data_IF_182049083805
#
_entry.id   IF_182049083805
#
_cell.length_a   1.000
_cell.length_b   1.000
_cell.length_c   1.000
_cell.angle_alpha   90.00
_cell.angle_beta   90.00
_cell.angle_gamma   90.00
#
_symmetry.space_group_name_H-M   'P 1'
#
loop_
_entity.id
_entity.type
_entity.pdbx_description
1 polymer ?
#
# COMPACT_ATOMS: atom_id res chain seq x y z
N UNK A 1 -11.73 -17.75 13.00
CA UNK A 1 -12.33 -17.58 11.81
C UNK A 1 -12.41 -16.64 12.28
N UNK A 2 -11.73 -15.17 11.76
CA UNK A 2 -11.83 -13.70 12.30
C UNK A 2 -12.61 -13.74 10.90
N UNK A 3 -13.98 -13.39 11.21
CA UNK A 3 -15.11 -12.52 10.44
C UNK A 3 -14.16 -11.14 9.87
N UNK A 4 -14.31 -10.12 8.52
CA UNK A 4 -14.31 -8.88 8.76
C UNK A 4 -14.82 -8.10 9.36
N UNK A 5 -14.16 -7.23 10.45
CA UNK A 5 -14.93 -5.98 11.11
C UNK A 5 -15.65 -5.08 9.86
N UNK A 6 -16.76 -4.98 10.74
CA UNK A 6 -17.83 -4.00 9.30
C UNK A 6 -16.99 -2.28 9.95
N UNK A 7 -17.39 -1.93 8.48
CA UNK A 7 -16.19 -0.51 8.11
C UNK A 7 -16.90 0.39 8.91
N UNK A 8 -18.12 -0.09 9.11
CA UNK A 8 -18.76 1.24 10.09
C UNK A 8 -18.24 1.10 11.47
N UNK A 9 -18.41 0.38 11.83
CA UNK A 9 -17.77 -0.28 13.89
C UNK A 9 -16.38 0.36 13.37
N UNK A 10 -15.65 0.11 12.92
CA UNK A 10 -14.02 0.95 12.68
C UNK A 10 -14.03 1.91 12.72
N UNK A 11 -15.23 2.61 11.97
CA UNK A 11 -14.99 3.89 12.20
C UNK A 11 -15.46 4.86 13.43
N UNK A 12 -16.79 4.46 13.89
CA UNK A 12 -17.39 4.17 15.59
C UNK A 12 -15.86 4.07 16.15
N UNK A 13 -15.33 3.20 16.14
CA UNK A 13 -14.14 2.97 17.05
C UNK A 13 -12.94 4.21 17.15
N UNK A 14 -12.69 4.50 15.79
CA UNK A 14 -11.72 5.53 15.94
C UNK A 14 -12.33 7.07 16.19
N UNK A 15 -13.72 7.47 15.95
CA UNK A 15 -14.57 8.54 16.41
C UNK A 15 -14.32 8.23 17.94
N UNK A 16 -14.56 7.45 18.70
CA UNK A 16 -14.31 6.99 20.23
C UNK A 16 -12.98 7.36 20.60
N UNK A 17 -11.70 7.03 19.96
CA UNK A 17 -10.33 7.11 20.38
C UNK A 17 -10.31 8.36 20.09
N UNK A 18 -10.95 9.65 19.32
CA UNK A 18 -10.35 11.21 19.10
C UNK A 18 -10.98 11.79 20.18
N UNK A 19 -12.11 11.41 20.90
CA UNK A 19 -13.02 11.80 21.53
C UNK A 19 -12.15 11.93 23.16
N UNK A 20 -11.49 10.52 23.48
CA UNK A 20 -10.81 10.60 24.91
C UNK A 20 -9.66 11.05 24.05
N UNK A 21 -9.06 11.25 23.05
CA UNK A 21 -7.36 11.76 23.30
C UNK A 21 -7.98 13.27 22.86
N UNK A 22 -8.98 14.07 22.81
CA UNK A 22 -9.50 15.34 22.80
C UNK A 22 -8.74 16.11 24.18
N UNK A 23 -8.65 15.74 25.16
CA UNK A 23 -8.04 16.08 26.64
C UNK A 23 -9.68 16.99 26.82
N UNK A 24 -10.98 16.42 26.28
CA UNK A 24 -11.98 16.70 26.85
C UNK A 24 -13.17 15.42 27.17
N UNK A 25 -12.59 14.55 27.61
CA UNK A 25 -13.34 13.43 27.61
C UNK A 25 -13.93 13.29 28.82
N UNK A 26 -15.19 13.18 29.38
CA UNK A 26 -15.64 13.10 30.27
C UNK A 26 -15.83 11.84 31.27
N UNK A 27 -16.48 11.74 32.24
CA UNK A 27 -16.50 10.10 32.75
C UNK A 27 -17.66 10.03 32.01
N UNK A 28 -18.81 10.01 31.54
CA UNK A 28 -19.97 9.87 31.08
C UNK A 28 -19.43 9.25 29.73
N UNK A 29 -18.82 9.89 28.81
CA UNK A 29 -17.92 9.55 27.93
C UNK A 29 -17.63 8.02 28.04
N UNK A 30 -16.45 7.66 29.28
CA UNK A 30 -15.60 6.62 29.23
C UNK A 30 -17.16 5.65 29.46
N UNK A 31 -17.91 5.44 30.28
CA UNK A 31 -19.32 4.90 30.10
C UNK A 31 -19.47 4.37 29.01
N UNK A 32 -19.61 5.37 28.06
CA UNK A 32 -20.79 4.94 26.56
C UNK A 32 -20.02 4.56 26.08
N UNK A 33 -18.12 4.62 26.17
CA UNK A 33 -17.26 4.05 25.44
C UNK A 33 -17.46 2.09 25.73
N UNK A 34 -17.28 2.18 26.99
CA UNK A 34 -17.42 0.91 27.62
C UNK A 34 -18.60 0.03 27.27
N UNK A 35 -19.72 0.51 27.28
CA UNK A 35 -21.38 0.23 26.96
C UNK A 35 -21.25 0.16 25.25
N UNK A 36 -20.16 0.69 24.26
CA UNK A 36 -20.10 0.35 23.34
C UNK A 36 -19.29 -1.17 22.71
N UNK A 37 -18.58 -0.75 23.27
CA UNK A 37 -17.21 -1.96 23.19
C UNK A 37 -18.02 -3.46 23.92
N UNK A 38 -19.02 -3.37 24.48
CA UNK A 38 -19.76 -4.73 24.80
C UNK A 38 -20.94 -4.96 24.03
N UNK A 39 -21.37 -4.09 22.91
CA UNK A 39 -22.32 -4.43 21.96
C UNK A 39 -22.15 -5.55 21.23
N UNK A 40 -20.79 -6.33 20.62
CA UNK A 40 -20.30 -7.22 20.07
C UNK A 40 -19.07 -7.36 20.16
N UNK A 41 -18.77 -8.72 20.06
CA UNK A 41 -17.68 -9.12 19.68
C UNK A 41 -16.77 -8.41 18.56
N UNK A 42 -17.27 -7.74 17.19
CA UNK A 42 -16.65 -7.26 16.45
C UNK A 42 -16.65 -5.63 17.38
N UNK A 43 -16.85 -5.05 17.50
CA UNK A 43 -17.26 -3.94 18.86
C UNK A 43 -15.84 -3.80 19.53
N UNK A 44 -15.76 -5.05 19.96
CA UNK A 44 -14.49 -5.25 21.11
C UNK A 44 -13.31 -5.33 20.40
N UNK A 45 -13.04 -6.12 18.90
CA UNK A 45 -11.98 -6.35 17.89
C UNK A 45 -11.71 -5.10 17.26
N UNK A 46 -12.88 -3.88 17.23
CA UNK A 46 -12.49 -2.62 16.35
C UNK A 46 -11.97 -1.79 17.37
N UNK A 47 -12.15 -1.97 18.32
CA UNK A 47 -11.42 -1.31 19.80
C UNK A 47 -10.18 -1.33 19.59
N UNK A 48 -9.44 -3.03 19.93
CA UNK A 48 -8.42 -3.13 20.39
C UNK A 48 -7.37 -2.73 18.90
N UNK A 49 -8.22 -2.98 17.75
CA UNK A 49 -7.33 -2.68 16.51
C UNK A 49 -7.01 -1.07 16.14
N UNK A 50 -8.13 0.00 16.94
CA UNK A 50 -7.76 1.39 16.83
C UNK A 50 -6.87 1.45 17.89
N UNK A 51 -7.04 0.68 19.04
CA UNK A 51 -5.53 1.23 20.07
C UNK A 51 -4.49 0.68 19.69
N UNK A 52 -3.94 -0.48 19.04
CA UNK A 52 -2.92 -0.58 18.24
C UNK A 52 -2.29 0.15 17.67
N UNK A 53 -3.00 0.52 16.86
CA UNK A 53 -2.90 1.59 15.49
C UNK A 53 -1.91 3.49 16.71
N UNK A 54 -3.06 3.17 17.30
CA UNK A 54 -2.39 4.54 18.32
C UNK A 54 -0.87 4.29 19.21
N UNK A 55 -0.58 2.86 19.63
CA UNK A 55 0.30 2.61 20.15
C UNK A 55 1.56 2.72 19.73
N UNK A 56 1.38 2.42 18.30
CA UNK A 56 2.61 2.78 17.19
C UNK A 56 2.86 3.87 17.01
N UNK A 57 1.90 4.96 17.19
CA UNK A 57 2.26 6.06 16.90
C UNK A 57 2.85 6.97 18.49
N UNK A 58 3.16 6.51 19.11
CA UNK A 58 3.39 7.22 20.39
C UNK A 58 4.78 7.07 20.51
N UNK A 59 5.56 5.83 19.44
CA UNK A 59 7.20 5.74 19.45
C UNK A 59 8.16 6.80 18.28
N UNK A 60 7.02 7.94 18.11
CA UNK A 60 7.67 9.25 17.40
C UNK A 60 8.32 10.20 18.32
N UNK A 61 8.83 10.62 18.77
CA UNK A 61 9.39 11.77 19.41
C UNK A 61 8.16 13.48 19.16
N UNK A 62 7.45 12.72 20.69
CA UNK A 62 5.73 14.59 20.05
C UNK A 62 6.96 15.56 20.80
N UNK A 63 8.15 16.30 19.62
CA UNK A 63 8.25 17.50 20.38
C UNK A 63 7.94 18.96 19.83
N UNK A 64 7.03 18.14 18.50
CA UNK A 64 6.18 19.76 17.89
C UNK A 64 5.47 20.05 18.41
N UNK A 65 3.89 18.93 18.54
CA UNK A 65 2.62 19.05 19.14
C UNK A 65 2.08 19.44 20.09
N UNK A 66 3.55 19.69 21.43
CA UNK A 66 2.91 19.96 22.90
C UNK A 66 3.16 21.79 23.48
N UNK A 67 3.78 22.69 22.18
CA UNK A 67 3.88 23.56 23.05
C UNK A 67 2.92 24.73 22.38
N UNK A 68 1.86 24.39 21.15
CA UNK A 68 1.15 25.15 21.23
C UNK A 68 -0.34 25.23 21.96
N UNK A 69 -0.59 24.23 22.79
CA UNK A 69 -2.32 23.70 23.49
C UNK A 69 -1.73 23.86 24.44
N UNK A 70 -0.53 24.09 25.48
CA UNK A 70 -0.77 24.50 26.60
C UNK A 70 -1.07 26.03 27.13
N UNK A 71 -0.59 26.81 26.22
CA UNK A 71 -1.31 28.02 26.47
C UNK A 71 -2.35 28.53 26.06
N UNK A 72 -3.39 27.76 25.74
CA UNK A 72 -4.88 28.02 25.94
C UNK A 72 -5.80 27.72 26.99
N UNK A 73 -5.32 27.26 28.06
CA UNK A 73 -6.34 26.49 29.37
C UNK A 73 -6.40 27.41 30.32
N UNK A 74 -6.26 28.44 30.59
CA UNK A 74 -6.73 29.55 31.54
C UNK A 74 -7.17 31.21 31.58
N UNK A 75 -8.18 30.59 30.91
CA UNK A 75 -8.99 31.94 31.97
C UNK A 75 -10.85 31.60 32.04
N UNK A 76 -11.59 32.05 33.24
CA UNK A 76 -12.34 32.50 32.70
C UNK A 76 -13.17 33.01 32.38
N UNK A 77 -14.19 33.19 31.71
CA UNK A 77 -14.96 34.84 31.27
C UNK A 77 -15.50 33.91 29.18
N UNK A 78 -16.14 33.44 29.36
CA UNK A 78 -16.56 33.20 28.04
C UNK A 78 -17.42 34.60 27.13
N UNK A 79 -16.28 35.31 26.35
CA UNK A 79 -16.89 36.37 26.06
C UNK A 79 -17.81 36.17 24.26
N UNK A 80 -18.43 36.80 23.55
CA UNK A 80 -18.84 36.83 22.74
C UNK A 80 -17.69 36.36 21.58
N UNK A 81 -17.05 37.33 21.46
CA UNK A 81 -15.87 36.85 20.91
C UNK A 81 -14.96 36.05 20.35
N UNK A 82 -14.85 34.89 21.49
CA UNK A 82 -14.04 33.44 21.85
C UNK A 82 -15.09 32.45 21.09
N UNK A 83 -16.18 32.72 21.37
CA UNK A 83 -17.36 32.07 20.88
C UNK A 83 -17.21 32.10 19.28
N UNK A 84 -17.13 33.00 18.94
CA UNK A 84 -16.95 33.32 17.50
C UNK A 84 -15.48 32.90 16.74
N UNK A 85 -14.38 33.15 17.60
CA UNK A 85 -13.31 32.30 17.33
C UNK A 85 -13.29 31.10 17.80
N UNK A 86 -13.80 30.59 18.23
CA UNK A 86 -13.96 28.84 18.35
C UNK A 86 -14.64 28.36 17.43
N UNK A 87 -16.00 29.23 16.90
CA UNK A 87 -16.93 28.65 15.39
C UNK A 87 -15.86 28.72 14.04
N UNK A 88 -14.89 29.79 14.40
CA UNK A 88 -14.22 29.80 13.30
C UNK A 88 -13.16 29.00 13.26
N UNK A 89 -12.88 28.55 14.23
CA UNK A 89 -11.98 27.05 14.30
C UNK A 89 -12.43 25.99 13.97
N UNK A 90 -13.81 25.74 14.21
CA UNK A 90 -14.32 24.48 14.01
C UNK A 90 -14.88 24.29 12.21
N UNK A 91 -15.32 25.73 11.97
CA UNK A 91 -14.91 25.96 10.55
C UNK A 91 -14.33 25.41 9.73
N UNK A 92 -12.98 25.77 10.01
CA UNK A 92 -11.72 25.86 9.45
C UNK A 92 -11.03 24.33 9.67
N UNK A 93 -11.52 23.85 11.00
CA UNK A 93 -10.84 22.44 11.43
C UNK A 93 -11.86 21.56 10.34
N UNK A 94 -13.14 21.54 10.58
CA UNK A 94 -14.05 20.62 9.88
C UNK A 94 -13.56 20.25 8.44
N UNK A 95 -13.37 21.17 7.08
CA UNK A 95 -13.09 20.68 6.11
C UNK A 95 -11.37 20.17 6.21
N UNK A 96 -10.48 20.62 6.63
CA UNK A 96 -8.98 20.20 6.72
C UNK A 96 -8.89 18.63 7.15
N UNK A 97 -9.78 18.53 8.77
CA UNK A 97 -10.21 17.13 8.99
C UNK A 97 -10.63 16.16 7.98
N UNK A 98 -11.62 17.04 7.02
CA UNK A 98 -12.44 16.13 6.30
C UNK A 98 -11.44 15.53 5.40
N UNK A 99 -10.37 17.15 4.32
CA UNK A 99 -9.74 16.93 3.37
C UNK A 99 -8.62 15.42 4.26
N UNK A 100 -7.75 15.42 5.49
CA UNK A 100 -7.47 14.30 6.26
C UNK A 100 -7.57 13.43 6.08
N UNK A 101 -9.12 13.18 6.60
CA UNK A 101 -9.96 12.24 6.81
C UNK A 101 -9.99 11.55 5.32
N UNK A 102 -10.19 12.14 4.30
CA UNK A 102 -10.20 11.39 2.71
C UNK A 102 -8.87 11.20 2.38
N UNK A 103 -7.79 11.66 2.75
CA UNK A 103 -6.32 11.40 2.39
C UNK A 103 -5.79 10.29 3.05
N UNK A 104 -6.01 10.05 3.96
CA UNK A 104 -5.61 9.03 5.19
C UNK A 104 -5.19 7.56 4.48
N UNK A 105 -4.65 7.10 4.22
CA UNK A 105 -4.47 5.91 3.79
C UNK A 105 -5.38 4.52 4.54
N UNK A 106 -6.28 4.83 4.77
CA UNK A 106 -7.55 3.78 5.78
C UNK A 106 -7.49 2.62 5.71
N UNK A 107 -7.54 2.41 3.78
CA UNK A 107 -7.63 0.81 3.50
C UNK A 107 -6.39 -0.09 3.32
N UNK A 108 -5.21 0.88 3.56
CA UNK A 108 -4.28 0.06 3.81
C UNK A 108 -3.74 -0.54 5.08
N UNK A 109 -4.25 0.55 6.01
CA UNK A 109 -4.01 -0.36 7.63
C UNK A 109 -4.98 -0.98 7.74
N UNK A 110 -6.26 -0.87 7.03
CA UNK A 110 -7.16 -2.46 7.51
C UNK A 110 -7.35 -3.35 6.31
N UNK A 111 -6.03 -3.54 5.75
CA UNK A 111 -6.33 -4.58 4.83
C UNK A 111 -5.44 -5.77 5.62
N UNK A 112 -6.40 -7.21 5.00
CA UNK A 112 -6.21 -8.17 5.76
C UNK A 112 -4.87 -8.67 5.90
N UNK A 113 -3.94 -8.22 4.70
CA UNK A 113 -1.87 -8.60 4.46
C UNK A 113 -1.93 -7.49 4.31
N UNK A 114 -0.70 -6.95 4.66
CA UNK A 114 0.09 -5.99 4.47
C UNK A 114 1.92 -6.35 4.42
N UNK A 115 2.89 -5.77 3.97
CA UNK A 115 3.87 -5.96 3.83
C UNK A 115 4.49 -4.90 4.29
N UNK A 116 5.97 -4.94 5.44
CA UNK A 116 6.76 -3.57 5.43
C UNK A 116 7.44 -3.38 3.93
N UNK A 117 8.25 -1.98 4.27
CA UNK A 117 9.46 -2.11 3.04
C UNK A 117 10.30 -2.64 2.86
N UNK A 118 10.70 -3.43 2.03
CA UNK A 118 11.59 -4.89 2.06
C UNK A 118 11.09 -6.02 1.72
N UNK A 119 10.01 -6.27 2.99
CA UNK A 119 9.76 -7.55 3.10
C UNK A 119 8.71 -8.23 1.84
N UNK A 120 8.49 -9.45 1.91
CA UNK A 120 7.83 -10.07 1.01
C UNK A 120 7.39 -11.35 1.87
N UNK A 121 6.32 -11.95 1.63
CA UNK A 121 4.98 -12.68 2.22
C UNK A 121 4.61 -13.56 1.09
N UNK A 122 4.56 -14.82 1.34
CA UNK A 122 4.01 -15.88 0.77
C UNK A 122 2.90 -16.55 1.50
N UNK A 123 1.26 -16.81 0.42
CA UNK A 123 0.50 -17.50 1.46
C UNK A 123 0.00 -18.54 0.38
N UNK A 124 -0.62 -19.41 1.08
CA UNK A 124 -1.63 -20.38 0.46
C UNK A 124 -2.81 -19.70 0.89
N UNK A 125 -3.85 -19.95 0.03
CA UNK A 125 -5.22 -19.41 -0.04
C UNK A 125 -5.64 -20.80 0.25
N UNK A 126 -7.38 -20.78 0.69
CA UNK A 126 -8.16 -21.32 0.92
C UNK A 126 -8.47 -22.53 -0.43
N UNK A 127 -8.21 -22.31 -1.38
CA UNK A 127 -8.14 -22.52 -2.60
C UNK A 127 -7.39 -23.64 -3.68
N UNK A 128 -6.25 -22.67 -2.74
CA UNK A 128 -4.80 -23.61 -2.78
C UNK A 128 -3.85 -22.71 -3.83
N UNK A 129 -4.72 -21.91 -4.38
CA UNK A 129 -3.88 -20.63 -4.93
C UNK A 129 -2.91 -19.92 -4.21
N UNK A 130 -1.82 -19.93 -4.63
CA UNK A 130 -0.36 -19.37 -4.17
C UNK A 130 -0.31 -17.90 -4.52
N UNK A 131 -0.14 -17.31 -3.73
CA UNK A 131 -0.31 -15.41 -3.61
C UNK A 131 1.37 -14.77 -2.87
N UNK A 132 2.14 -14.26 -3.56
CA UNK A 132 3.71 -13.82 -2.87
C UNK A 132 3.30 -12.29 -3.10
N UNK A 133 3.28 -11.21 -2.10
CA UNK A 133 2.86 -10.41 -1.61
C UNK A 133 4.41 -9.71 -1.62
N UNK A 134 4.55 -8.39 -2.55
CA UNK A 134 5.99 -7.74 -2.50
C UNK A 134 5.76 -6.61 -1.79
N UNK A 135 7.06 -5.97 -1.57
CA UNK A 135 7.03 -4.94 -0.70
C UNK A 135 6.07 -3.97 -0.59
N UNK A 136 6.13 -3.17 0.61
CA UNK A 136 4.81 -2.71 0.83
C UNK A 136 3.65 -2.27 0.34
N UNK A 137 3.07 -3.25 0.28
CA UNK A 137 1.87 -3.56 -0.47
C UNK A 137 1.27 -4.49 0.62
N UNK A 138 -0.49 -3.83 -0.17
CA UNK A 138 -1.34 -3.97 1.11
C UNK A 138 -2.74 -4.73 0.33
N UNK A 139 -3.35 -5.74 0.54
CA UNK A 139 -4.32 -6.55 -0.56
C UNK A 139 -5.45 -7.03 0.69
N UNK A 140 -6.56 -6.75 0.56
CA UNK A 140 -7.76 -7.60 1.05
C UNK A 140 -8.03 -9.08 0.11
N UNK A 141 -8.42 -10.28 0.98
CA UNK A 141 -8.68 -11.46 0.37
C UNK A 141 -10.43 -11.95 0.54
N UNK A 142 -11.58 -11.78 -0.44
CA UNK A 142 -12.70 -11.65 -0.31
C UNK A 142 -13.31 -12.58 -1.38
N UNK A 143 -13.26 -13.98 -0.51
CA UNK A 143 -13.94 -15.05 -1.12
C UNK A 143 -15.60 -14.93 -1.28
N UNK A 144 -16.17 -15.40 -2.18
CA UNK A 144 -17.56 -15.25 -2.00
C UNK A 144 -17.80 -16.83 -3.16
N UNK A 145 -19.45 -17.11 -2.52
CA UNK A 145 -19.69 -17.96 -3.08
C UNK A 145 -19.72 -18.44 -5.00
N UNK A 146 -20.09 -16.68 -5.64
CA UNK A 146 -19.81 -16.44 -6.94
C UNK A 146 -18.15 -15.87 -6.95
N UNK A 147 -17.62 -15.83 -6.28
CA UNK A 147 -15.88 -15.19 -7.26
C UNK A 147 -15.11 -15.61 -5.88
N UNK A 148 -13.56 -15.90 -6.41
CA UNK A 148 -12.66 -15.77 -5.75
C UNK A 148 -11.54 -14.40 -5.87
N UNK A 149 -11.87 -12.95 -4.76
CA UNK A 149 -11.71 -11.74 -5.14
C UNK A 149 -10.07 -11.64 -4.20
N UNK A 150 -9.38 -11.41 -4.98
CA UNK A 150 -8.14 -10.21 -4.39
C UNK A 150 -8.15 -8.73 -4.45
N UNK A 151 -8.48 -7.74 -3.77
CA UNK A 151 -8.21 -6.56 -3.71
C UNK A 151 -7.17 -6.33 -3.49
N UNK A 152 -6.31 -5.56 -4.78
CA UNK A 152 -4.55 -4.68 -4.41
C UNK A 152 -5.29 -3.37 -4.00
N UNK A 153 -5.02 -3.07 -3.22
CA UNK A 153 -4.86 -2.01 -2.37
C UNK A 153 -3.75 -0.65 -2.78
N UNK A 154 -2.36 -1.33 -2.87
CA UNK A 154 -1.49 -1.19 -2.91
C UNK A 154 -0.33 -2.26 -3.04
N UNK A 155 0.58 -1.55 -4.11
CA UNK A 155 2.17 -2.38 -3.95
C UNK A 155 1.66 -3.38 -5.55
N UNK A 156 2.45 -4.99 -5.06
CA UNK A 156 2.62 -5.53 -6.03
C UNK A 156 1.88 -6.89 -5.87
N UNK A 157 1.36 -8.06 -6.92
CA UNK A 157 1.11 -9.43 -6.28
C UNK A 157 1.34 -10.41 -7.11
N UNK A 158 2.14 -11.30 -6.66
CA UNK A 158 2.47 -12.97 -7.86
C UNK A 158 1.56 -13.97 -7.26
N UNK A 159 0.74 -14.15 -8.25
CA UNK A 159 -0.41 -15.04 -8.34
C UNK A 159 -0.14 -16.65 -9.13
N UNK A 160 0.09 -17.54 -8.27
CA UNK A 160 -0.12 -18.78 -9.15
C UNK A 160 -1.75 -19.23 -8.48
N UNK A 161 -2.18 -19.14 -9.85
CA UNK A 161 -3.73 -19.63 -9.51
C UNK A 161 -4.11 -21.42 -9.69
N UNK A 162 -4.55 -21.97 -8.81
CA UNK A 162 -4.88 -23.29 -8.30
C UNK A 162 -6.43 -23.74 -9.17
N UNK A 163 -6.64 -24.97 -9.85
CA UNK A 163 -8.07 -24.90 -10.14
C UNK A 163 -9.07 -24.84 -8.92
N UNK A 164 -9.85 -24.29 -9.00
CA UNK A 164 -11.78 -24.09 -8.22
C UNK A 164 -12.24 -25.35 -7.39
N UNK A 165 -11.70 -25.68 -6.30
CA UNK A 165 -12.52 -26.84 -5.50
C UNK A 165 -13.58 -26.60 -5.60
N UNK A 166 -14.90 -25.79 -5.84
CA UNK A 166 -15.96 -25.88 -5.94
C UNK A 166 -16.64 -26.16 -7.11
N UNK A 167 -17.65 -27.18 -6.60
CA UNK A 167 -18.47 -27.72 -7.52
C UNK A 167 -19.11 -26.49 -8.67
N UNK A 168 -19.24 -25.50 -8.45
CA UNK A 168 -19.63 -23.94 -8.94
C UNK A 168 -18.58 -23.91 -9.44
N UNK A 169 -18.17 -23.16 -10.77
CA UNK A 169 -16.95 -22.57 -11.12
C UNK A 169 -17.41 -20.86 -10.69
N UNK A 170 -16.09 -20.49 -9.85
CA UNK A 170 -15.65 -19.21 -9.51
C UNK A 170 -14.78 -18.49 -10.24
N UNK A 171 -15.10 -17.53 -10.70
CA UNK A 171 -13.48 -16.71 -11.31
C UNK A 171 -12.93 -16.08 -10.50
N UNK A 172 -11.50 -16.21 -10.36
CA UNK A 172 -10.46 -15.68 -9.90
C UNK A 172 -10.11 -14.00 -10.45
N UNK A 173 -10.39 -12.93 -9.45
CA UNK A 173 -10.22 -11.67 -10.25
C UNK A 173 -9.30 -10.86 -8.91
N UNK A 174 -8.37 -10.21 -9.76
CA UNK A 174 -7.78 -8.96 -9.11
C UNK A 174 -8.46 -8.00 -9.98
N UNK A 175 -8.93 -7.08 -8.18
CA UNK A 175 -9.12 -5.91 -8.22
C UNK A 175 -8.64 -4.97 -7.70
N UNK A 176 -8.12 -3.90 -8.67
CA UNK A 176 -7.75 -2.60 -8.11
C UNK A 176 -9.13 -1.67 -8.64
N UNK A 177 -8.51 -0.37 -8.00
CA UNK A 177 -8.56 0.64 -8.30
C UNK A 177 -9.03 1.16 -9.86
N UNK A 178 -8.61 0.71 -10.62
CA UNK A 178 -8.50 1.08 -12.33
C UNK A 178 -9.07 -0.07 -12.83
N UNK A 179 -9.80 -1.25 -11.99
CA UNK A 179 -10.34 -2.48 -12.84
C UNK A 179 -10.20 -3.57 -12.50
N UNK A 180 -10.06 -4.58 -12.85
CA UNK A 180 -10.21 -6.09 -12.64
C UNK A 180 -9.26 -6.90 -13.47
N UNK A 181 -8.11 -7.44 -12.96
CA UNK A 181 -7.93 -8.28 -13.89
C UNK A 181 -7.73 -10.14 -13.60
N UNK A 182 -8.87 -10.79 -14.76
CA UNK A 182 -9.44 -12.19 -14.13
C UNK A 182 -8.30 -12.70 -14.78
N UNK A 183 -8.03 -13.96 -13.80
CA UNK A 183 -7.48 -15.32 -14.23
C UNK A 183 -8.16 -16.17 -15.04
N UNK A 184 -7.41 -16.45 -16.19
CA UNK A 184 -8.10 -17.79 -17.02
C UNK A 184 -6.91 -19.15 -16.83
N UNK A 185 -6.11 -19.27 -15.49
CA UNK A 185 -6.10 -20.79 -15.05
C UNK A 185 -4.02 -20.36 -15.17
N UNK A 186 -3.44 -19.36 -14.59
CA UNK A 186 -2.70 -18.79 -15.12
C UNK A 186 -1.33 -18.19 -13.75
N UNK A 187 -0.04 -18.23 -14.07
CA UNK A 187 0.95 -17.42 -13.57
C UNK A 187 0.98 -15.88 -13.66
N UNK A 188 0.49 -15.27 -12.88
CA UNK A 188 0.84 -13.55 -13.74
C UNK A 188 1.23 -12.82 -12.05
N UNK A 189 1.15 -11.23 -12.49
CA UNK A 189 1.58 -10.36 -11.63
C UNK A 189 0.87 -9.10 -11.87
N UNK A 190 -0.07 -8.28 -10.80
CA UNK A 190 -0.56 -7.58 -11.06
C UNK A 190 0.45 -6.24 -10.04
N UNK A 191 0.73 -5.40 -10.51
CA UNK A 191 1.26 -4.17 -9.87
C UNK A 191 0.33 -2.83 -9.94
N UNK A 192 0.06 -2.16 -8.39
CA UNK A 192 -0.80 -1.17 -8.56
C UNK A 192 0.39 0.31 -8.59
N UNK A 193 0.18 1.32 -9.40
CA UNK A 193 0.97 2.28 -9.77
C UNK A 193 0.00 3.28 -9.22
N UNK A 194 0.30 4.50 -9.14
CA UNK A 194 -0.68 6.10 -8.82
C UNK A 194 -1.95 5.95 -10.00
N UNK A 195 -1.36 5.34 -11.16
CA UNK A 195 -2.39 5.88 -12.41
C UNK A 195 -2.91 4.71 -13.27
N UNK A 196 -2.12 3.66 -12.92
CA UNK A 196 -1.97 2.61 -13.82
C UNK A 196 -2.21 1.21 -12.74
N UNK A 197 -2.50 0.00 -13.37
CA UNK A 197 -2.13 -1.00 -13.00
C UNK A 197 -1.69 -1.88 -14.34
N UNK A 198 -0.37 -2.47 -13.81
CA UNK A 198 0.36 -3.45 -14.64
C UNK A 198 -0.09 -4.50 -14.43
N UNK A 199 -0.37 -5.34 -15.32
CA UNK A 199 -0.75 -6.71 -15.46
C UNK A 199 0.66 -7.52 -16.56
N UNK A 200 1.30 -8.37 -16.14
CA UNK A 200 1.96 -9.33 -16.69
C UNK A 200 1.61 -10.85 -16.71
N UNK A 201 1.75 -11.78 -17.72
CA UNK A 201 1.42 -13.30 -17.19
C UNK A 201 2.13 -13.64 -17.56
N UNK A 202 2.87 -14.63 -17.08
CA UNK A 202 4.12 -15.71 -17.25
C UNK A 202 3.36 -17.56 -18.01
N UNK A 203 2.46 -17.44 -17.17
CA UNK A 203 1.73 -18.83 -17.64
C UNK A 203 -0.08 -18.43 -18.35
N UNK A 204 -0.45 -19.14 -18.86
CA UNK A 204 -1.40 -19.05 -18.86
C UNK A 204 -2.30 -17.73 -20.02
N UNK A 205 -3.25 -17.06 -19.44
CA UNK A 205 -4.22 -16.20 -20.00
C UNK A 205 -5.01 -15.42 -18.94
N UNK A 206 -5.10 -14.01 -18.57
CA UNK A 206 -5.61 -12.78 -18.46
C UNK A 206 -6.25 -11.51 -18.90
N UNK A 207 -7.65 -12.56 -18.58
CA UNK A 207 -8.56 -10.81 -18.69
C UNK A 207 -8.22 -9.54 -18.61
N UNK A 208 -7.99 -8.31 -18.83
CA UNK A 208 -7.70 -7.28 -18.33
C UNK A 208 -9.21 -6.44 -18.48
N UNK A 209 -9.67 -5.50 -17.84
CA UNK A 209 -10.87 -4.72 -17.60
C UNK A 209 -10.52 -3.23 -17.05
N UNK A 210 -10.89 -2.34 -17.99
CA UNK A 210 -10.91 -0.99 -16.90
C UNK A 210 -11.98 -0.85 -15.92
N UNK A 211 -12.25 -0.38 -15.37
CA UNK A 211 -13.00 0.18 -14.21
C UNK A 211 -14.89 0.63 -15.00
N UNK A 212 -14.17 1.70 -15.89
CA UNK A 212 -15.25 2.65 -16.45
C UNK A 212 -14.98 3.00 -18.27
N UNK A 213 -14.49 1.21 -18.45
CA UNK A 213 -15.04 0.74 -19.63
C UNK A 213 -14.96 -0.70 -20.12
N UNK A 214 -16.14 -0.62 -21.38
CA UNK A 214 -16.82 -2.24 -21.20
C UNK A 214 -15.48 -3.33 -22.19
N UNK A 215 -14.70 -2.09 -22.58
CA UNK A 215 -13.49 -3.17 -23.46
C UNK A 215 -12.83 -4.10 -22.64
N UNK A 216 -12.29 -4.90 -23.25
CA UNK A 216 -11.49 -6.15 -22.43
C UNK A 216 -10.49 -6.50 -23.05
N UNK A 217 -9.43 -6.68 -22.76
CA UNK A 217 -8.25 -7.39 -23.52
C UNK A 217 -8.21 -8.80 -22.66
N UNK A 218 -7.25 -9.79 -23.58
CA UNK A 218 -6.93 -10.94 -23.09
C UNK A 218 -5.45 -11.11 -23.09
N UNK A 219 -4.39 -11.05 -22.14
CA UNK A 219 -3.21 -11.33 -22.45
C UNK A 219 -2.74 -12.53 -22.28
N UNK A 220 -2.06 -12.89 -23.46
CA UNK A 220 -1.34 -15.01 -23.70
C UNK A 220 -0.13 -14.25 -22.52
N UNK A 221 0.11 -15.54 -22.29
CA UNK A 221 2.11 -16.29 -21.55
C UNK A 221 3.14 -15.00 -22.50
N UNK A 222 3.41 -14.62 -21.48
CA UNK A 222 4.75 -14.06 -22.15
C UNK A 222 4.29 -12.50 -22.78
N UNK A 223 3.39 -12.22 -22.11
CA UNK A 223 2.38 -10.68 -22.81
C UNK A 223 2.52 -9.68 -21.22
N UNK A 224 2.58 -8.42 -21.52
CA UNK A 224 2.41 -7.38 -20.55
C UNK A 224 2.02 -5.88 -21.48
N UNK A 225 0.77 -5.64 -20.51
CA UNK A 225 0.52 -4.57 -20.52
C UNK A 225 -0.13 -3.70 -19.05
N UNK A 226 -1.08 -2.42 -18.90
CA UNK A 226 -1.43 -1.62 -18.14
C UNK A 226 -2.24 -1.45 -18.69
N UNK A 227 -3.52 -1.35 -17.71
CA UNK A 227 -4.65 -0.13 -17.61
C UNK A 227 -5.26 0.83 -16.42
N UNK A 228 -5.71 2.21 -17.27
CA UNK A 228 -6.07 2.76 -16.58
C UNK A 228 -7.90 2.72 -16.00
N UNK A 229 -8.48 3.67 -15.71
CA UNK A 229 -9.89 3.89 -15.07
C UNK A 229 -10.65 3.64 -15.89
N UNK A 230 -10.22 3.89 -17.66
CA UNK A 230 -10.67 4.19 -18.76
C UNK A 230 -9.93 3.36 -20.08
N UNK A 231 -9.06 3.17 -20.09
CA UNK A 231 -7.94 3.06 -21.27
C UNK A 231 -7.23 1.38 -20.97
N UNK A 232 -6.74 0.88 -22.23
CA UNK A 232 -6.20 -0.27 -22.28
C UNK A 232 -4.34 0.56 -22.80
N UNK A 233 -3.50 0.09 -22.43
CA UNK A 233 -2.35 0.26 -22.47
C UNK A 233 -2.13 -0.48 -23.73
N UNK A 234 -1.22 -0.51 -24.64
CA UNK A 234 -0.15 -1.45 -25.40
C UNK A 234 0.15 -2.62 -24.71
N UNK A 235 0.04 -3.68 -25.86
CA UNK A 235 0.84 -4.94 -24.94
C UNK A 235 2.06 -5.13 -25.69
N UNK A 236 3.03 -5.51 -24.74
CA UNK A 236 4.39 -5.63 -24.77
C UNK A 236 4.83 -7.22 -24.33
N UNK A 237 5.85 -7.45 -24.76
CA UNK A 237 6.40 -8.81 -23.73
C UNK A 237 6.90 -8.56 -22.60
N UNK A 238 6.45 -9.64 -21.97
CA UNK A 238 7.19 -9.66 -20.05
C UNK A 238 8.52 -10.24 -20.91
N UNK A 239 9.66 -9.33 -20.04
CA UNK A 239 10.77 -9.65 -19.90
C UNK A 239 10.62 -10.58 -18.17
N UNK A 240 11.20 -12.08 -18.77
CA UNK A 240 10.87 -12.89 -17.14
C UNK A 240 11.92 -12.38 -16.12
N UNK A 241 12.81 -11.28 -16.65
CA UNK A 241 13.33 -11.01 -15.50
C UNK A 241 12.98 -10.04 -14.25
N UNK A 242 11.98 -9.60 -15.00
CA UNK A 242 10.70 -8.53 -14.20
C UNK A 242 10.59 -9.10 -13.44
N UNK A 243 9.80 -10.68 -12.94
CA UNK A 243 9.51 -11.29 -11.64
C UNK A 243 10.32 -11.79 -10.79
N UNK A 244 11.79 -12.06 -11.08
CA UNK A 244 12.69 -12.88 -10.52
C UNK A 244 12.66 -12.01 -9.01
N UNK A 245 11.95 -11.14 -8.74
CA UNK A 245 11.84 -10.54 -7.28
C UNK A 245 11.34 -11.32 -6.61
N UNK A 246 10.26 -12.36 -6.99
CA UNK A 246 9.77 -13.51 -5.86
C UNK A 246 10.64 -14.43 -5.17
N UNK A 247 11.85 -14.13 -5.93
CA UNK A 247 13.32 -15.09 -5.33
C UNK A 247 14.19 -14.14 -4.10
N UNK A 248 13.89 -12.30 -4.34
CA UNK A 248 14.80 -11.62 -3.68
C UNK A 248 15.66 -10.84 -4.38
N UNK A 249 16.11 -11.23 -6.02
CA UNK A 249 16.56 -10.53 -6.72
C UNK A 249 16.04 -9.41 -7.92
N UNK A 250 16.59 -8.89 -8.61
CA UNK A 250 16.31 -8.08 -9.39
C UNK A 250 17.26 -7.98 -10.33
N UNK A 251 16.59 -8.73 -11.90
CA UNK A 251 17.92 -9.30 -13.24
C UNK A 251 17.69 -7.90 -14.10
N UNK A 252 18.24 -7.30 -14.38
CA UNK A 252 18.62 -6.00 -15.41
C UNK A 252 19.05 -6.59 -16.32
N UNK A 253 18.52 -6.33 -17.46
CA UNK A 253 19.10 -6.66 -18.83
C UNK A 253 19.11 -5.06 -19.68
N UNK A 254 20.26 -4.73 -20.12
CA UNK A 254 20.18 -3.78 -20.49
C UNK A 254 19.26 -2.35 -20.13
N UNK A 255 19.04 -2.40 -18.87
CA UNK A 255 18.31 -1.31 -18.12
C UNK A 255 18.90 -0.14 -18.14
N UNK A 256 17.78 0.68 -18.19
CA UNK A 256 18.42 1.95 -17.51
C UNK A 256 18.45 2.12 -16.06
N UNK A 257 19.61 2.94 -16.05
CA UNK A 257 20.16 3.18 -14.26
C UNK A 257 19.21 4.11 -13.57
N UNK A 258 18.45 4.71 -13.94
CA UNK A 258 17.17 5.01 -13.46
C UNK A 258 16.02 4.54 -13.16
N UNK A 259 15.88 3.69 -13.81
CA UNK A 259 15.22 2.58 -13.67
C UNK A 259 15.21 1.55 -12.73
N UNK A 260 16.30 1.29 -12.91
CA UNK A 260 17.38 0.09 -12.26
C UNK A 260 17.19 0.47 -10.24
N UNK A 261 17.63 1.91 -10.27
CA UNK A 261 17.35 2.51 -8.89
C UNK A 261 15.91 2.45 -8.65
N UNK A 262 15.29 2.79 -9.27
CA UNK A 262 13.58 3.06 -8.79
C UNK A 262 13.11 2.07 -8.41
N UNK A 263 13.72 0.93 -8.98
CA UNK A 263 12.92 -0.47 -8.39
C UNK A 263 13.76 -0.87 -7.54
N UNK A 264 14.88 -0.93 -7.06
CA UNK A 264 15.61 -0.73 -6.02
C UNK A 264 15.01 0.17 -4.72
N UNK A 265 15.05 0.90 -5.19
CA UNK A 265 14.05 2.28 -4.20
C UNK A 265 12.91 1.42 -3.77
N UNK A 266 11.82 0.93 -4.13
CA UNK A 266 11.11 0.16 -3.73
C UNK A 266 11.52 -0.74 -2.10
N UNK A 267 11.88 -1.40 -2.17
CA UNK A 267 13.00 -2.33 -1.33
C UNK A 267 13.86 -1.92 0.18
N UNK A 268 14.13 -0.58 0.04
CA UNK A 268 14.60 0.39 1.06
C UNK A 268 13.48 1.42 1.57
N UNK A 269 14.33 1.84 2.56
CA UNK A 269 13.69 2.88 3.06
C UNK A 269 14.51 3.93 2.80
N UNK A 270 13.88 5.25 3.17
CA UNK A 270 14.33 6.53 2.41
C UNK A 270 14.17 6.60 0.61
N UNK A 271 15.23 7.55 0.37
CA UNK A 271 14.80 8.39 -1.12
C UNK A 271 16.48 7.79 -1.68
N UNK A 272 16.19 7.33 -2.65
CA UNK A 272 17.22 6.57 -3.62
C UNK A 272 17.25 7.75 -5.12
N UNK A 273 18.09 8.81 -5.63
CA UNK A 273 18.12 9.64 -6.44
C UNK A 273 19.09 9.00 -7.23
N UNK A 274 18.88 9.18 -8.64
CA UNK A 274 19.74 8.97 -9.68
C UNK A 274 20.06 10.84 -10.52
N UNK A 275 21.33 10.81 -10.73
CA UNK A 275 21.86 12.11 -10.96
C UNK A 275 21.50 12.00 -12.63
N UNK A 276 20.78 13.22 -13.26
CA UNK A 276 20.47 12.98 -14.75
C UNK A 276 21.49 12.70 -15.53
N UNK A 277 22.66 13.09 -15.40
CA UNK A 277 23.72 12.49 -16.23
C UNK A 277 24.28 11.04 -16.28
N UNK A 278 23.81 10.46 -15.34
CA UNK A 278 23.93 8.87 -15.53
C UNK A 278 22.71 8.14 -15.69
N UNK A 279 21.67 8.80 -15.66
CA UNK A 279 19.95 8.05 -15.65
C UNK A 279 20.11 7.38 -16.85
N UNK A 280 20.70 7.70 -17.71
CA UNK A 280 20.76 6.70 -19.08
C UNK A 280 21.36 5.44 -19.31
N UNK A 281 22.69 5.80 -18.33
CA UNK A 281 23.57 4.38 -18.57
C UNK A 281 22.72 2.91 -18.53
N UNK A 282 23.32 2.05 -19.36
CA UNK A 282 22.74 0.87 -19.68
C UNK A 282 22.97 0.16 -18.35
N UNK A 283 22.56 -0.95 -17.89
CA UNK A 283 22.84 -1.52 -16.54
C UNK A 283 22.41 -3.60 -16.93
N UNK A 284 23.17 -4.13 -17.11
CA UNK A 284 22.97 -5.86 -16.92
C UNK A 284 23.90 -6.45 -15.99
N UNK A 285 22.72 -6.98 -15.00
CA UNK A 285 23.47 -7.59 -14.30
C UNK A 285 22.35 -7.95 -13.23
N UNK A 286 22.63 -9.58 -12.30
CA UNK A 286 21.51 -9.36 -11.07
C UNK A 286 21.82 -8.91 -9.67
N UNK A 287 20.82 -8.15 -9.09
CA UNK A 287 21.22 -7.47 -8.05
C UNK A 287 20.24 -7.83 -6.75
N UNK A 288 20.77 -7.72 -5.46
CA UNK A 288 19.65 -8.22 -4.32
C UNK A 288 18.97 -7.14 -3.97
N UNK A 289 17.58 -7.68 -3.95
CA UNK A 289 16.65 -6.81 -3.27
C UNK A 289 16.58 -7.18 -1.51
N UNK A 290 17.20 -7.98 -1.27
CA UNK A 290 17.18 -8.44 0.43
C UNK A 290 18.06 -7.34 1.14
N UNK A 291 19.15 -7.08 0.41
CA UNK A 291 20.51 -6.05 0.40
C UNK A 291 20.72 -5.07 -0.86
N UNK A 292 20.32 -4.61 -0.61
CA UNK A 292 19.84 -3.31 -1.46
C UNK A 292 21.25 -2.55 -1.31
N UNK A 293 21.98 -2.21 -0.06
CA UNK A 293 23.39 -1.09 -0.28
C UNK A 293 24.91 -2.38 -1.00
N UNK A 294 24.48 -3.90 -0.78
CA UNK A 294 25.17 -4.45 -1.73
C UNK A 294 24.93 -4.32 -3.16
N UNK A 295 23.78 -4.12 -3.66
CA UNK A 295 23.39 -4.14 -5.32
C UNK A 295 24.26 -2.46 -5.38
N UNK A 296 23.84 -1.21 -4.47
CA UNK A 296 24.61 -0.08 -4.80
C UNK A 296 26.37 -0.10 -5.08
N UNK A 297 26.90 -0.93 -4.13
CA UNK A 297 28.12 -1.01 -4.31
C UNK A 297 28.81 -1.79 -5.11
N UNK A 298 28.01 -2.92 -5.85
CA UNK A 298 28.39 -3.44 -6.96
C UNK A 298 27.88 -2.63 -7.89
N UNK A 299 27.13 -1.79 -8.11
CA UNK A 299 27.13 -0.48 -9.32
C UNK A 299 28.44 0.64 -9.07
N UNK A 300 28.34 1.14 -7.90
CA UNK A 300 29.64 1.61 -7.50
C UNK A 300 30.94 1.45 -7.83
N UNK A 301 30.75 0.20 -7.98
CA UNK A 301 32.63 -0.60 -8.65
C UNK A 301 32.73 -0.90 -10.16
N UNK A 302 31.42 -1.15 -10.11
CA UNK A 302 31.24 -1.51 -11.95
C UNK A 302 30.96 -0.49 -13.03
N UNK A 303 30.20 0.68 -12.43
CA UNK A 303 30.30 1.88 -13.40
C UNK A 303 30.95 2.78 -12.66
N UNK A 304 31.00 3.83 -13.92
CA UNK A 304 31.57 5.82 -13.96
C UNK A 304 30.54 6.55 -12.83
N UNK A 305 30.28 5.90 -12.02
CA UNK A 305 29.09 6.44 -10.73
C UNK A 305 29.73 6.73 -9.52
N UNK A 306 29.42 7.41 -8.53
CA UNK A 306 29.53 7.59 -7.31
C UNK A 306 28.37 7.37 -6.46
N UNK A 307 28.23 6.65 -5.25
CA UNK A 307 26.86 6.68 -4.41
C UNK A 307 27.99 7.52 -3.58
N UNK A 308 26.88 8.42 -3.25
CA UNK A 308 27.27 9.64 -1.94
C UNK A 308 25.91 9.36 -0.83
N UNK A 309 26.20 9.20 0.31
CA UNK A 309 25.33 8.71 1.52
C UNK A 309 25.26 10.31 2.29
N UNK A 310 24.41 11.10 2.42
CA UNK A 310 24.23 12.05 3.04
C UNK A 310 23.27 11.62 4.40
N UNK A 311 22.95 10.92 4.42
CA UNK A 311 22.27 9.79 5.63
C UNK A 311 22.18 8.09 5.33
N UNK A 312 21.64 7.53 5.62
CA UNK A 312 21.33 5.97 5.69
C UNK A 312 19.81 6.12 4.84
N UNK A 313 19.25 7.27 5.26
CA UNK A 313 17.97 7.30 4.58
C UNK A 313 17.99 8.06 3.12
N UNK A 314 19.01 8.41 2.13
CA UNK A 314 19.31 9.65 1.50
C UNK A 314 20.12 9.22 0.71
N UNK A 315 20.61 8.89 -0.34
CA UNK A 315 21.44 8.40 -1.57
C UNK A 315 21.24 8.93 -2.68
N UNK A 316 22.18 9.47 -3.25
CA UNK A 316 22.48 9.44 -4.48
C UNK A 316 23.35 8.70 -5.64
N UNK A 317 23.09 9.00 -6.28
CA UNK A 317 23.97 8.00 -7.27
C UNK A 317 24.44 9.56 -8.35
N UNK A 318 25.45 9.54 -8.92
CA UNK A 318 25.70 10.82 -9.50
C UNK A 318 27.56 10.47 -10.60
N UNK A 319 27.61 10.96 -11.60
CA UNK A 319 28.96 10.67 -11.91
C UNK A 319 30.09 10.48 -11.52
N UNK A 320 31.11 10.08 -11.15
CA UNK A 320 32.43 9.80 -10.71
C UNK A 320 33.20 10.78 -11.53
N UNK A 321 33.63 11.63 -10.47
CA UNK A 321 34.48 12.93 -10.76
C UNK A 321 35.67 12.59 -11.44
#
# INVERSE_FOLDING_TARGET
>A
MNQPIDPQILGEAADWLVQLHSGAATDEDHRAIQSWRSRSIQHAQAWQRAESILGDFRSVPGSIATQTLQQVGRNKGIGRRQALTRLGLLLLAGPTAWLAYQRLPWQQWTADQHTAIGEQRKLTLPDGTHLVINTASSVNIAFSEGERRIELIKGEVLITTAKDPSAHYRPFIVRTPHGNARALGTKFSVRLDEQLSRVAVLEGAVEMQPAHSVNKRVLQAGEQSAFSDYSLMPVNSVDASALTWENGMLVAKDMRLDDLLAELGRYRPGMLRCHSAVAELKVSGAFSLRDTDASLRLLNDTLPISVSNMTRYWVTVEPRA
#
